data_IF_517633060386
#
_entry.id   IF_517633060386
#
_cell.length_a   1.000
_cell.length_b   1.000
_cell.length_c   1.000
_cell.angle_alpha   90.00
_cell.angle_beta   90.00
_cell.angle_gamma   90.00
#
_symmetry.space_group_name_H-M   'P 1'
#
loop_
_entity.id
_entity.type
_entity.pdbx_description
1 polymer ?
#
# COMPACT_ATOMS: atom_id res chain seq x y z
N UNK A 1 -31.45 34.85 -9.56
CA UNK A 1 -30.78 34.34 -10.73
C UNK A 1 -31.64 32.83 -10.88
N UNK A 2 -32.16 32.31 -11.44
CA UNK A 2 -32.91 31.44 -11.45
C UNK A 2 -32.27 30.68 -12.81
N UNK A 3 -31.98 29.52 -13.21
CA UNK A 3 -31.38 28.46 -14.00
C UNK A 3 -32.48 29.32 -15.41
N UNK A 4 -33.85 29.36 -15.69
CA UNK A 4 -33.88 30.39 -16.85
C UNK A 4 -33.58 31.83 -17.36
N UNK A 5 -33.89 32.37 -16.08
CA UNK A 5 -33.07 33.93 -16.19
C UNK A 5 -31.41 33.67 -17.03
N UNK A 6 -30.73 32.26 -16.53
CA UNK A 6 -29.22 32.27 -17.12
C UNK A 6 -29.44 31.99 -18.61
N UNK A 7 -30.69 30.97 -18.87
CA UNK A 7 -30.67 30.35 -20.22
C UNK A 7 -30.88 31.80 -21.19
N UNK A 8 -32.12 32.46 -20.13
CA UNK A 8 -32.58 33.84 -21.29
C UNK A 8 -31.38 34.79 -21.91
N UNK A 9 -30.47 35.33 -20.82
CA UNK A 9 -29.50 35.46 -20.51
C UNK A 9 -28.13 35.15 -21.57
N UNK A 10 -28.28 34.24 -22.07
CA UNK A 10 -27.01 33.28 -22.95
C UNK A 10 -27.51 33.41 -24.28
N UNK A 11 -29.13 33.07 -24.63
CA UNK A 11 -30.09 33.36 -25.82
C UNK A 11 -29.99 34.74 -26.29
N UNK A 12 -29.20 35.71 -25.70
CA UNK A 12 -29.08 37.53 -26.09
C UNK A 12 -28.00 37.72 -26.38
N UNK A 13 -26.65 36.71 -25.87
CA UNK A 13 -25.40 36.76 -26.56
C UNK A 13 -24.87 36.20 -27.96
N UNK A 14 -24.23 37.09 -28.33
CA UNK A 14 -23.97 37.03 -29.95
C UNK A 14 -22.84 35.78 -30.35
N UNK A 15 -22.70 34.93 -31.52
CA UNK A 15 -22.22 33.51 -31.61
C UNK A 15 -21.04 33.37 -31.03
N UNK A 16 -20.21 34.84 -31.17
CA UNK A 16 -18.68 34.02 -30.43
C UNK A 16 -18.93 34.41 -28.87
N UNK A 17 -19.88 35.15 -28.34
CA UNK A 17 -19.87 35.22 -26.84
C UNK A 17 -20.29 33.92 -26.25
N UNK A 18 -21.36 33.11 -26.95
CA UNK A 18 -21.43 31.91 -26.95
C UNK A 18 -20.70 31.24 -26.81
N UNK A 19 -19.58 30.99 -28.00
CA UNK A 19 -18.43 30.29 -27.81
C UNK A 19 -17.80 30.44 -26.74
N UNK A 20 -17.02 31.62 -26.29
CA UNK A 20 -16.60 31.85 -24.94
C UNK A 20 -17.19 31.58 -24.07
N UNK A 21 -18.42 31.20 -23.70
CA UNK A 21 -19.33 30.81 -22.14
C UNK A 21 -18.82 29.21 -22.51
N UNK A 22 -19.52 28.75 -23.76
CA UNK A 22 -19.26 27.30 -23.60
C UNK A 22 -17.57 26.92 -23.61
N UNK A 23 -16.64 27.22 -24.01
CA UNK A 23 -15.29 26.93 -23.86
C UNK A 23 -14.92 27.18 -22.33
N UNK A 24 -15.40 28.54 -21.67
CA UNK A 24 -15.11 28.60 -19.62
C UNK A 24 -15.99 27.23 -19.46
N UNK A 25 -17.35 26.89 -19.87
CA UNK A 25 -17.99 25.98 -19.08
C UNK A 25 -17.36 24.24 -19.27
N UNK A 26 -16.88 24.52 -20.59
CA UNK A 26 -15.85 23.37 -21.11
C UNK A 26 -15.06 22.94 -19.89
N UNK A 27 -13.96 23.87 -19.96
CA UNK A 27 -12.74 24.53 -19.15
C UNK A 27 -13.19 23.99 -17.63
N UNK A 28 -14.18 24.41 -17.27
CA UNK A 28 -14.67 24.88 -16.14
C UNK A 28 -15.05 23.34 -15.63
N UNK A 29 -15.90 22.49 -16.19
CA UNK A 29 -16.70 21.45 -16.45
C UNK A 29 -14.94 20.10 -16.14
N UNK A 30 -13.73 20.53 -16.95
CA UNK A 30 -13.09 19.62 -16.95
C UNK A 30 -12.70 19.50 -15.44
N UNK A 31 -12.59 21.19 -15.09
CA UNK A 31 -12.11 20.78 -13.65
C UNK A 31 -12.30 20.57 -12.60
N UNK A 32 -13.65 20.61 -12.32
CA UNK A 32 -14.40 19.45 -11.31
C UNK A 32 -14.45 18.50 -11.56
N UNK A 33 -13.70 17.68 -12.62
CA UNK A 33 -13.24 16.31 -12.71
C UNK A 33 -12.52 15.72 -13.15
N UNK A 34 -11.69 16.17 -11.40
CA UNK A 34 -10.09 15.43 -11.22
C UNK A 34 -9.94 15.71 -9.55
N UNK A 35 -11.32 15.64 -9.18
CA UNK A 35 -10.52 15.23 -7.57
C UNK A 35 -10.36 13.82 -7.94
N UNK A 36 -9.41 12.71 -7.52
CA UNK A 36 -9.03 11.39 -7.56
C UNK A 36 -10.40 11.56 -6.64
N UNK A 37 -11.14 10.13 -7.08
CA UNK A 37 -12.32 9.03 -6.90
C UNK A 37 -11.63 9.18 -4.81
N UNK A 38 -12.44 9.67 -4.00
CA UNK A 38 -11.98 9.70 -2.69
C UNK A 38 -11.65 7.86 -2.40
N UNK A 39 -10.19 7.90 -2.09
CA UNK A 39 -9.77 6.25 -2.15
C UNK A 39 -10.43 5.63 -1.38
N UNK A 40 -10.84 4.47 -1.30
CA UNK A 40 -12.10 3.96 -0.33
C UNK A 40 -10.61 3.33 0.27
N UNK A 41 -10.86 3.48 1.52
CA UNK A 41 -9.52 2.05 2.31
C UNK A 41 -9.20 1.02 1.72
N UNK A 42 -9.83 0.02 0.86
CA UNK A 42 -9.78 -0.92 0.25
C UNK A 42 -8.53 -1.06 -1.43
N UNK A 43 -9.34 0.31 -1.69
CA UNK A 43 -8.32 1.10 -2.75
C UNK A 43 -6.88 1.32 -2.20
N UNK A 44 -7.09 2.27 -1.10
CA UNK A 44 -5.81 2.22 -0.68
C UNK A 44 -4.51 1.23 -0.42
N UNK A 45 -5.89 0.19 0.45
CA UNK A 45 -4.90 -1.30 0.64
C UNK A 45 -4.22 -1.92 -0.66
N UNK A 46 -5.34 -2.09 -1.65
CA UNK A 46 -4.79 -2.53 -3.06
C UNK A 46 -3.26 -2.35 -3.68
N UNK A 47 -3.21 -1.06 -3.82
CA UNK A 47 -2.42 -0.06 -4.16
C UNK A 47 -1.09 -0.11 -3.42
N UNK A 48 -1.21 -0.11 -1.94
CA UNK A 48 0.22 -1.01 -1.15
C UNK A 48 0.41 -2.13 -1.42
N UNK A 49 -0.19 -2.83 -2.29
CA UNK A 49 -0.07 -4.16 -1.78
C UNK A 49 0.43 -4.18 -3.03
N UNK A 50 0.39 -3.93 -4.02
CA UNK A 50 1.22 -3.96 -5.15
C UNK A 50 1.93 -3.47 -5.60
N UNK A 51 1.95 -2.06 -4.67
CA UNK A 51 3.59 -1.54 -4.63
C UNK A 51 4.84 -2.43 -3.99
N UNK A 52 4.41 -3.46 -2.67
CA UNK A 52 4.87 -3.98 -2.00
C UNK A 52 5.30 -5.51 -3.07
N UNK A 53 4.12 -6.18 -3.40
CA UNK A 53 4.55 -6.80 -4.85
C UNK A 53 5.70 -6.71 -5.91
N UNK A 54 5.72 -5.18 -6.80
CA UNK A 54 6.55 -4.83 -7.38
C UNK A 54 8.65 -4.36 -6.81
N UNK A 55 7.95 -3.70 -5.80
CA UNK A 55 9.53 -4.07 -4.81
C UNK A 55 9.63 -5.20 -4.80
N UNK A 56 8.96 -6.40 -4.32
CA UNK A 56 10.17 -7.73 -3.68
C UNK A 56 10.23 -8.23 -5.34
N UNK A 57 9.47 -8.12 -5.85
CA UNK A 57 9.91 -8.67 -7.80
C UNK A 57 11.13 -7.84 -8.32
N UNK A 58 11.16 -6.64 -7.74
CA UNK A 58 12.49 -5.62 -8.87
C UNK A 58 13.62 -6.26 -7.46
N UNK A 59 13.77 -6.29 -6.11
CA UNK A 59 14.45 -6.59 -4.90
C UNK A 59 14.93 -8.34 -5.20
N UNK A 60 14.23 -8.73 -5.38
CA UNK A 60 14.05 -10.57 -4.83
C UNK A 60 13.42 -11.35 -6.14
N UNK A 61 13.19 -10.90 -6.99
CA UNK A 61 12.76 -11.44 -8.67
C UNK A 61 13.78 -12.51 -8.79
N UNK A 62 15.30 -12.25 -9.10
CA UNK A 62 16.05 -13.50 -9.22
C UNK A 62 15.77 -14.82 -8.03
N UNK A 63 15.37 -14.61 -7.22
CA UNK A 63 15.18 -15.24 -5.62
C UNK A 63 13.64 -15.96 -5.89
N UNK A 64 12.73 -15.34 -6.41
CA UNK A 64 11.42 -15.92 -6.20
C UNK A 64 11.04 -16.54 -7.44
N UNK A 65 11.59 -17.23 -8.65
CA UNK A 65 11.65 -17.81 -9.61
C UNK A 65 12.52 -19.36 -9.12
N UNK A 66 13.18 -19.54 -8.17
CA UNK A 66 14.35 -20.57 -8.23
C UNK A 66 13.29 -21.49 -7.01
N UNK A 67 13.13 -23.01 -6.92
CA UNK A 67 13.40 -23.49 -5.79
C UNK A 67 13.74 -22.62 -4.52
N UNK A 68 13.22 -21.98 -3.27
CA UNK A 68 13.78 -21.62 -2.19
C UNK A 68 14.74 -23.17 -1.59
N UNK A 69 16.49 -22.91 -1.79
CA UNK A 69 17.20 -23.80 -1.66
C UNK A 69 16.57 -24.69 -0.36
N UNK A 70 16.01 -25.84 -0.45
CA UNK A 70 15.77 -26.85 0.50
C UNK A 70 17.31 -27.23 1.47
N UNK A 71 17.14 -26.59 2.59
CA UNK A 71 18.17 -26.84 3.32
C UNK A 71 19.37 -26.14 3.01
N UNK A 72 19.19 -25.21 2.94
CA UNK A 72 20.66 -24.40 3.06
C UNK A 72 22.05 -24.81 3.60
N UNK A 73 21.50 -25.87 4.24
CA UNK A 73 23.06 -26.38 5.70
C UNK A 73 22.24 -28.05 5.67
N UNK A 74 21.85 -28.57 4.32
CA UNK A 74 21.69 -29.84 4.04
C UNK A 74 22.61 -30.29 4.54
N UNK A 75 23.26 -31.97 5.93
CA UNK A 75 24.35 -32.03 5.79
C UNK A 75 25.68 -31.71 6.57
N UNK A 76 25.19 -30.17 7.01
CA UNK A 76 25.96 -29.31 6.95
C UNK A 76 25.70 -28.80 8.47
N UNK A 77 24.61 -29.17 9.45
CA UNK A 77 24.38 -29.38 10.67
C UNK A 77 24.43 -30.08 11.18
N UNK A 78 25.11 -30.61 12.26
CA UNK A 78 25.45 -31.51 13.10
C UNK A 78 24.47 -31.61 14.32
N UNK A 79 23.58 -32.22 14.48
CA UNK A 79 23.23 -32.33 15.49
C UNK A 79 23.72 -32.80 16.67
N UNK A 80 24.00 -32.15 17.84
CA UNK A 80 24.74 -32.79 19.28
C UNK A 80 23.60 -33.72 19.67
N UNK A 81 24.44 -35.11 19.92
CA UNK A 81 23.64 -36.28 20.60
C UNK A 81 22.94 -35.76 22.24
N UNK A 82 22.90 -34.75 22.55
CA UNK A 82 22.41 -34.30 23.18
C UNK A 82 21.15 -33.39 23.10
N UNK A 83 20.85 -33.25 22.03
CA UNK A 83 19.91 -32.15 21.35
C UNK A 83 18.57 -32.26 22.33
N UNK A 84 17.74 -33.79 22.47
CA UNK A 84 16.83 -34.47 22.65
C UNK A 84 16.82 -34.29 24.45
N UNK A 85 17.86 -33.90 24.90
CA UNK A 85 18.39 -33.37 26.69
C UNK A 85 17.13 -32.68 26.95
N UNK A 86 17.12 -32.64 28.40
CA UNK A 86 16.22 -31.70 29.00
C UNK A 86 16.87 -30.27 29.19
N UNK A 87 16.46 -28.90 29.00
CA UNK A 87 17.11 -27.81 29.14
C UNK A 87 18.23 -27.69 30.05
N UNK A 88 18.76 -26.97 30.42
CA UNK A 88 19.84 -26.63 31.68
C UNK A 88 18.62 -25.82 32.76
N UNK A 89 18.82 -26.21 33.75
CA UNK A 89 17.98 -25.46 34.93
C UNK A 89 18.07 -24.02 34.86
N UNK A 90 18.98 -23.73 34.70
CA UNK A 90 19.45 -21.98 34.65
C UNK A 90 18.79 -21.38 33.21
N UNK A 91 18.22 -22.04 32.59
CA UNK A 91 17.68 -21.78 31.19
C UNK A 91 16.15 -21.42 31.20
N UNK A 92 15.70 -22.80 31.89
CA UNK A 92 14.30 -23.12 32.52
C UNK A 92 14.17 -21.99 33.85
N UNK A 93 14.77 -21.42 34.47
CA UNK A 93 14.17 -20.36 34.93
C UNK A 93 14.35 -19.02 34.57
N UNK A 94 14.85 -18.73 33.46
CA UNK A 94 14.69 -17.47 32.47
C UNK A 94 13.44 -17.55 31.98
N UNK A 95 12.64 -18.68 32.13
CA UNK A 95 11.18 -19.08 31.09
C UNK A 95 10.25 -18.88 32.36
N UNK A 96 10.31 -19.59 33.83
CA UNK A 96 9.50 -19.87 34.90
C UNK A 96 9.41 -18.49 35.39
N UNK A 97 11.35 -17.78 35.55
CA UNK A 97 10.88 -16.35 36.97
C UNK A 97 10.89 -15.17 36.04
N UNK A 98 11.23 -15.68 34.64
CA UNK A 98 11.00 -14.19 33.81
C UNK A 98 12.45 -13.33 34.10
N UNK A 99 12.44 -12.89 32.86
CA UNK A 99 13.97 -11.53 32.93
C UNK A 99 14.19 -10.96 34.17
N UNK A 100 15.54 -11.10 34.88
CA UNK A 100 15.79 -10.45 36.28
C UNK A 100 16.07 -9.50 35.64
N UNK A 101 15.69 -8.03 35.23
CA UNK A 101 16.35 -6.61 35.08
C UNK A 101 16.81 -6.18 36.54
N UNK A 102 18.47 -5.54 36.25
CA UNK A 102 18.64 -4.77 37.14
C UNK A 102 17.94 -3.87 37.69
N UNK A 103 17.27 -3.56 38.98
CA UNK A 103 17.09 -2.34 39.22
C UNK A 103 18.50 -1.14 39.42
N UNK A 104 18.25 0.15 38.82
CA UNK A 104 18.59 0.89 38.58
C UNK A 104 18.76 1.63 40.15
#
# INVERSE_FOLDING_TARGET
MTVEEIKDAIAQLSAEEREQVREFLVRRGAEEQECPPEETREQRRDRQLAAIIQKDREEFGPLIGGQRPFGLCAGQLKVPDDFDDPLPEEILRLFEDGPVFPSE
#
